data_IF_521989077523
#
_entry.id   IF_521989077523
#
_cell.length_a   1.000
_cell.length_b   1.000
_cell.length_c   1.000
_cell.angle_alpha   90.00
_cell.angle_beta   90.00
_cell.angle_gamma   90.00
#
_symmetry.space_group_name_H-M   'P 1'
#
loop_
_entity.id
_entity.type
_entity.pdbx_description
1 polymer ?
#
# COMPACT_ATOMS: atom_id res chain seq x y z
N UNK A 1 -9.56 -14.59 8.96
CA UNK A 1 -9.37 -13.64 8.44
C UNK A 1 -8.16 -12.91 9.00
N UNK A 2 -7.87 -11.88 7.85
CA UNK A 2 -6.49 -11.45 8.05
C UNK A 2 -7.33 -10.03 7.58
N UNK A 3 -6.56 -9.27 8.24
CA UNK A 3 -6.46 -7.53 8.21
C UNK A 3 -5.50 -7.33 7.09
N UNK A 4 -5.60 -6.19 5.97
CA UNK A 4 -4.88 -5.61 4.80
C UNK A 4 -5.04 -4.26 5.60
N UNK A 5 -3.61 -3.61 5.76
CA UNK A 5 -3.47 -1.93 6.01
C UNK A 5 -2.63 -1.60 4.74
N UNK A 6 -3.05 -0.70 3.93
CA UNK A 6 -2.59 0.36 3.02
C UNK A 6 -2.39 1.83 4.05
N UNK A 7 -1.38 2.77 2.85
CA UNK A 7 -1.93 4.04 3.33
C UNK A 7 -2.99 4.91 3.44
N UNK A 8 -4.39 4.15 2.70
CA UNK A 8 -5.35 4.71 3.04
C UNK A 8 -6.49 3.70 3.59
N UNK A 9 -6.38 2.46 3.70
CA UNK A 9 -7.57 1.59 4.31
C UNK A 9 -6.98 0.85 4.90
N UNK A 10 -8.12 0.00 6.01
CA UNK A 10 -7.83 -1.29 6.69
C UNK A 10 -8.99 -2.20 6.74
N UNK A 11 -8.69 -2.93 5.51
CA UNK A 11 -9.55 -3.94 4.55
C UNK A 11 -9.49 -5.46 5.72
N UNK A 12 -10.42 -6.31 6.12
CA UNK A 12 -10.85 -7.11 6.70
C UNK A 12 -10.70 -8.35 5.33
N UNK A 13 -10.18 -9.65 5.20
CA UNK A 13 -10.60 -10.04 3.99
C UNK A 13 -10.70 -11.35 4.49
N UNK A 14 -11.21 -12.66 4.10
CA UNK A 14 -10.80 -13.90 4.04
C UNK A 14 -9.35 -14.12 3.04
N UNK A 15 -8.66 -15.07 4.00
CA UNK A 15 -7.11 -15.02 3.64
C UNK A 15 -7.60 -16.19 2.60
N UNK A 16 -7.32 -16.42 1.53
CA UNK A 16 -7.09 -17.05 0.35
C UNK A 16 -7.41 -18.87 0.87
N UNK A 17 -8.12 -18.98 0.42
CA UNK A 17 -8.42 -20.94 1.04
C UNK A 17 -7.52 -22.04 0.59
N UNK A 18 -6.44 -21.71 0.31
CA UNK A 18 -5.19 -22.39 0.10
C UNK A 18 -4.87 -23.00 0.95
N UNK A 19 -4.50 -24.33 1.63
CA UNK A 19 -3.76 -25.73 2.62
C UNK A 19 -1.86 -25.29 2.22
N UNK A 20 -1.69 -24.60 1.20
CA UNK A 20 -0.43 -24.86 0.29
C UNK A 20 0.25 -23.86 0.91
N UNK A 21 -0.22 -22.54 1.34
CA UNK A 21 0.46 -21.02 1.51
C UNK A 21 1.19 -20.97 2.68
N UNK A 22 2.52 -20.86 3.12
CA UNK A 22 3.18 -20.43 4.12
C UNK A 22 2.54 -19.70 4.55
N UNK A 23 2.43 -19.38 6.08
CA UNK A 23 2.35 -18.02 6.86
C UNK A 23 3.08 -17.41 6.56
N UNK A 24 4.25 -17.38 5.86
CA UNK A 24 5.08 -15.92 5.23
C UNK A 24 4.45 -15.14 3.86
N UNK A 25 3.30 -15.46 3.69
CA UNK A 25 3.08 -14.80 2.39
C UNK A 25 1.54 -14.60 2.33
N UNK A 26 1.08 -13.50 1.97
CA UNK A 26 0.06 -12.56 2.23
C UNK A 26 -0.75 -13.27 0.41
N UNK A 27 -1.32 -14.30 0.53
CA UNK A 27 -2.16 -14.53 -0.59
C UNK A 27 -3.84 -14.27 -0.43
N UNK A 28 -4.65 -13.57 -1.67
CA UNK A 28 -5.31 -12.92 -1.62
C UNK A 28 -6.44 -13.62 -2.77
N UNK A 29 -7.47 -13.79 -2.99
CA UNK A 29 -8.44 -13.34 -4.38
C UNK A 29 -8.23 -12.71 -5.08
N UNK A 30 -8.30 -12.47 -6.67
CA UNK A 30 -7.81 -11.76 -7.39
C UNK A 30 -8.93 -10.18 -7.58
N UNK A 31 -9.85 -10.55 -7.16
CA UNK A 31 -11.45 -9.56 -6.66
C UNK A 31 -10.56 -8.71 -5.07
N UNK A 32 -10.43 -9.26 -4.34
CA UNK A 32 -9.72 -8.70 -2.94
C UNK A 32 -8.61 -8.23 -3.07
N UNK A 33 -7.68 -8.23 -4.28
CA UNK A 33 -6.15 -7.77 -4.64
C UNK A 33 -6.72 -6.52 -5.14
N UNK A 34 -7.45 -6.32 -6.63
CA UNK A 34 -8.12 -5.68 -7.07
C UNK A 34 -8.52 -4.54 -6.03
N UNK A 35 -9.54 -4.60 -5.41
CA UNK A 35 -10.22 -4.04 -4.44
C UNK A 35 -9.07 -3.12 -3.48
N UNK A 36 -8.14 -3.92 -2.62
CA UNK A 36 -7.62 -3.19 -1.95
C UNK A 36 -6.49 -2.52 -2.25
N UNK A 37 -5.64 -2.57 -3.27
CA UNK A 37 -4.41 -2.41 -4.25
C UNK A 37 -4.60 -1.70 -4.92
N UNK A 38 -5.77 -2.20 -5.83
CA UNK A 38 -6.26 -1.60 -7.54
C UNK A 38 -5.47 -1.83 -7.91
N UNK A 39 -4.30 -2.70 -7.76
CA UNK A 39 -3.48 -3.80 -8.74
C UNK A 39 -4.39 -5.14 -9.58
N UNK A 40 -4.35 -5.21 -10.49
CA UNK A 40 -5.27 -6.97 -11.21
C UNK A 40 -4.01 -7.22 -12.16
N UNK A 41 -4.29 -8.89 -12.37
CA UNK A 41 -3.44 -9.43 -13.01
C UNK A 41 -4.39 -9.69 -14.36
N UNK A 42 -3.13 -9.27 -15.26
CA UNK A 42 -3.78 -8.82 -16.64
C UNK A 42 -2.47 -10.26 -17.51
N UNK A 43 -2.82 -10.08 -18.41
CA UNK A 43 -2.09 -10.91 -19.74
C UNK A 43 -0.45 -10.60 -19.97
N UNK A 44 -0.25 -8.77 -19.38
CA UNK A 44 0.79 -8.49 -19.70
C UNK A 44 1.56 -8.25 -17.97
N UNK A 45 0.93 -8.83 -17.18
CA UNK A 45 1.54 -8.75 -15.70
C UNK A 45 0.82 -8.45 -14.59
N UNK A 46 0.39 -7.68 -13.97
CA UNK A 46 0.27 -6.69 -12.77
C UNK A 46 0.14 -5.19 -13.30
N UNK A 47 -1.24 -4.77 -13.54
CA UNK A 47 -1.67 -3.65 -13.81
C UNK A 47 -2.63 -2.68 -13.01
N UNK A 48 -2.13 -1.38 -12.62
CA UNK A 48 -2.90 -0.41 -12.21
C UNK A 48 -3.07 0.45 -13.06
N UNK A 49 -3.88 1.35 -13.56
CA UNK A 49 -4.31 2.45 -14.20
C UNK A 49 -3.77 2.00 -15.81
N UNK A 50 -2.44 2.66 -16.00
CA UNK A 50 -1.70 2.58 -17.38
C UNK A 50 -0.21 2.60 -17.22
N UNK A 51 -0.58 1.54 -15.65
CA UNK A 51 0.80 1.10 -15.51
C UNK A 51 1.20 -0.63 -15.20
N UNK A 52 1.22 -1.50 -15.82
CA UNK A 52 1.81 -2.40 -15.80
C UNK A 52 2.90 -3.36 -15.44
N UNK A 53 2.99 -3.82 -14.53
CA UNK A 53 4.46 -4.75 -14.13
C UNK A 53 4.75 -6.00 -14.19
N UNK A 54 5.75 -6.41 -15.53
CA UNK A 54 5.70 -7.50 -15.77
C UNK A 54 6.23 -8.70 -14.73
N UNK A 55 5.79 -9.95 -14.65
CA UNK A 55 6.35 -10.66 -13.63
C UNK A 55 7.37 -11.59 -14.40
N UNK A 56 8.56 -11.69 -13.74
CA UNK A 56 9.44 -11.99 -14.29
C UNK A 56 9.36 -13.58 -14.62
N UNK A 57 9.88 -14.29 -15.92
CA UNK A 57 9.56 -14.93 -16.70
C UNK A 57 10.39 -16.64 -15.96
N UNK A 58 9.15 -17.29 -16.24
CA UNK A 58 9.47 -18.69 -15.36
C UNK A 58 9.01 -18.56 -13.70
N UNK A 59 8.85 -17.41 -13.26
CA UNK A 59 8.24 -17.11 -12.08
C UNK A 59 6.64 -17.26 -11.92
N UNK A 60 5.92 -17.56 -12.96
CA UNK A 60 4.42 -16.94 -12.51
C UNK A 60 3.74 -17.76 -11.12
N UNK A 61 4.14 -19.27 -11.09
CA UNK A 61 3.03 -19.77 -10.06
C UNK A 61 4.09 -19.29 -8.24
N UNK A 62 5.01 -18.36 -8.64
CA UNK A 62 5.40 -17.53 -7.14
C UNK A 62 4.38 -16.28 -7.12
N UNK A 63 3.51 -15.80 -7.87
CA UNK A 63 2.93 -14.91 -8.14
C UNK A 63 1.48 -15.11 -8.38
N UNK A 64 0.66 -15.78 -9.00
CA UNK A 64 -0.53 -16.54 -9.01
C UNK A 64 -0.22 -18.13 -9.17
N UNK A 65 -1.26 -18.80 -8.30
CA UNK A 65 -1.63 -19.99 -7.94
C UNK A 65 -2.98 -20.40 -7.38
N UNK A 66 -3.53 -21.40 -8.01
CA UNK A 66 -4.77 -21.75 -7.95
C UNK A 66 -5.82 -20.86 -8.19
N UNK A 67 -5.52 -19.39 -8.38
CA UNK A 67 -6.30 -18.36 -8.91
C UNK A 67 -6.56 -17.17 -7.83
N UNK A 68 -5.64 -17.48 -6.45
CA UNK A 68 -4.82 -16.70 -6.00
C UNK A 68 -3.74 -16.03 -5.95
N UNK A 69 -3.39 -14.51 -5.53
CA UNK A 69 -2.38 -13.84 -6.16
C UNK A 69 -1.60 -13.34 -4.74
N UNK A 70 -0.28 -13.80 -4.41
CA UNK A 70 1.03 -13.82 -4.01
C UNK A 70 1.25 -12.23 -3.74
N UNK A 71 0.40 -11.38 -2.94
CA UNK A 71 0.26 -10.24 -2.82
C UNK A 71 1.61 -9.08 -2.42
N UNK A 72 2.29 -10.25 -1.11
CA UNK A 72 3.15 -9.96 -0.72
C UNK A 72 4.56 -10.26 -1.77
N UNK A 73 4.91 -11.27 -2.61
CA UNK A 73 6.29 -11.49 -3.10
C UNK A 73 5.44 -10.41 -4.42
N UNK A 74 4.21 -9.93 -4.95
CA UNK A 74 4.23 -8.52 -5.88
C UNK A 74 4.57 -7.00 -5.03
N UNK A 75 4.66 -6.91 -4.23
CA UNK A 75 4.90 -6.10 -2.87
C UNK A 75 6.32 -5.83 -3.11
N UNK A 76 6.80 -6.62 -2.88
CA UNK A 76 8.65 -7.31 -3.14
C UNK A 76 9.16 -6.87 -4.33
N UNK A 77 8.41 -7.60 -5.27
CA UNK A 77 8.89 -7.23 -6.74
C UNK A 77 8.79 -5.83 -7.26
N UNK A 78 7.80 -4.73 -6.52
CA UNK A 78 8.35 -3.40 -6.68
C UNK A 78 9.34 -2.67 -6.05
N UNK A 79 9.57 -3.64 -4.76
CA UNK A 79 10.42 -3.25 -3.89
C UNK A 79 9.97 -2.23 -2.89
N UNK A 80 8.66 -2.56 -2.49
CA UNK A 80 7.61 -1.87 -1.62
C UNK A 80 8.08 -2.73 -0.18
N UNK A 81 7.59 -1.95 1.02
CA UNK A 81 7.66 -2.76 2.27
C UNK A 81 6.48 -3.52 2.56
N UNK A 82 6.85 -4.56 3.00
CA UNK A 82 5.54 -5.35 3.53
C UNK A 82 5.52 -6.16 5.39
N UNK A 83 5.09 -5.90 6.05
CA UNK A 83 5.09 -6.22 7.02
C UNK A 83 3.81 -6.98 7.69
N UNK A 84 4.45 -7.74 8.68
CA UNK A 84 3.14 -8.87 9.17
C UNK A 84 3.47 -8.79 10.40
N UNK A 85 2.38 -9.23 11.57
CA UNK A 85 2.35 -9.36 12.72
C UNK A 85 2.90 -10.94 12.76
N UNK A 86 3.22 -11.54 14.05
CA UNK A 86 3.92 -12.72 14.09
C UNK A 86 2.53 -13.94 13.90
N UNK A 87 1.66 -13.73 14.31
CA UNK A 87 0.37 -14.30 13.97
C UNK A 87 -0.16 -14.20 12.69
N UNK A 88 0.50 -13.79 11.58
CA UNK A 88 0.23 -13.16 10.43
C UNK A 88 -1.36 -13.05 9.99
N UNK A 89 -2.06 -12.42 10.97
CA UNK A 89 -3.75 -11.91 10.52
C UNK A 89 -3.66 -10.39 10.60
N UNK A 90 -2.46 -9.69 10.63
CA UNK A 90 -2.33 -8.60 9.86
C UNK A 90 -1.21 -7.88 9.35
N UNK A 91 -1.76 -7.23 8.20
CA UNK A 91 -0.52 -7.57 7.05
C UNK A 91 -0.52 -5.89 6.61
N UNK A 92 0.80 -5.12 6.86
CA UNK A 92 0.72 -3.73 6.55
C UNK A 92 1.77 -4.06 4.63
N UNK A 93 0.79 -3.12 4.00
CA UNK A 93 1.82 -2.90 2.62
C UNK A 93 1.62 -1.60 2.10
N UNK A 94 3.18 -1.47 2.44
CA UNK A 94 3.51 0.41 1.95
C UNK A 94 4.17 0.53 1.57
N UNK A 95 4.12 1.91 0.92
CA UNK A 95 4.33 2.60 -0.22
C UNK A 95 5.84 2.28 -0.39
N UNK A 96 6.54 2.36 -1.62
CA UNK A 96 7.97 2.31 -1.87
C UNK A 96 8.55 3.69 -1.86
N UNK A 97 10.00 3.75 -0.97
CA UNK A 97 10.78 5.31 -0.71
C UNK A 97 10.64 6.00 -2.32
N UNK A 98 10.16 5.62 -3.40
CA UNK A 98 10.13 5.96 -4.70
C UNK A 98 9.44 7.38 -4.49
N UNK A 99 7.86 7.00 -4.24
CA UNK A 99 6.83 8.10 -4.05
C UNK A 99 7.17 8.23 -3.05
N UNK A 100 7.68 8.32 -1.62
CA UNK A 100 8.10 8.95 -0.80
C UNK A 100 9.37 10.04 -1.56
N UNK A 101 10.00 9.50 -2.07
CA UNK A 101 11.52 10.50 -2.48
C UNK A 101 11.03 11.40 -3.50
N UNK A 102 9.90 11.46 -4.55
CA UNK A 102 9.47 12.65 -5.37
C UNK A 102 8.38 13.29 -4.80
N UNK A 103 8.05 13.16 -3.34
CA UNK A 103 7.53 14.64 -2.97
C UNK A 103 9.18 15.44 -2.25
N UNK A 104 9.91 14.50 -1.60
CA UNK A 104 11.48 15.06 -1.13
C UNK A 104 11.93 16.16 -2.09
N UNK A 105 12.14 15.49 -3.71
CA UNK A 105 12.75 15.44 -4.41
C UNK A 105 11.88 17.19 -5.22
N UNK A 106 10.97 16.77 -5.50
CA UNK A 106 9.92 17.93 -6.04
C UNK A 106 10.10 19.24 -4.93
N UNK A 107 10.47 19.04 -4.43
CA UNK A 107 10.60 20.54 -3.04
C UNK A 107 8.85 21.03 -2.86
N UNK A 108 8.01 19.94 -3.03
CA UNK A 108 6.83 20.52 -2.99
C UNK A 108 6.36 19.48 -1.81
N UNK A 109 5.79 20.49 -0.83
CA UNK A 109 5.07 19.88 0.71
C UNK A 109 3.49 19.41 0.13
N UNK A 110 3.43 17.86 0.84
CA UNK A 110 2.40 17.52 0.43
C UNK A 110 1.14 18.78 1.09
N UNK A 111 -0.08 18.75 0.84
CA UNK A 111 -1.09 19.90 1.26
C UNK A 111 -1.65 19.00 2.40
N UNK A 112 -1.91 19.57 3.69
CA UNK A 112 -3.01 19.65 4.78
C UNK A 112 -4.17 20.05 5.19
N UNK A 113 -4.82 19.46 5.56
CA UNK A 113 -5.99 20.39 6.23
C UNK A 113 -6.51 20.16 7.78
N UNK A 114 -6.32 20.58 8.90
CA UNK A 114 -6.42 20.39 9.83
C UNK A 114 -6.84 21.54 10.53
N UNK A 115 -8.02 21.35 11.42
CA UNK A 115 -8.93 22.00 12.29
C UNK A 115 -7.85 22.82 13.29
N UNK A 116 -8.35 24.48 13.66
CA UNK A 116 -7.80 25.15 14.72
C UNK A 116 -8.82 24.77 16.09
N UNK A 117 -8.06 25.16 17.20
CA UNK A 117 -9.08 25.28 18.29
C UNK A 117 -10.50 25.54 18.63
N UNK A 118 -10.39 26.07 17.79
CA UNK A 118 -12.09 26.79 17.38
C UNK A 118 -13.23 26.16 16.37
N UNK A 119 -12.04 25.06 15.69
CA UNK A 119 -12.52 24.20 14.51
C UNK A 119 -12.53 24.74 13.32
N UNK A 120 -12.23 25.91 13.17
CA UNK A 120 -12.05 26.18 11.99
C UNK A 120 -10.78 25.87 10.58
N UNK A 121 -10.98 25.54 9.78
CA UNK A 121 -10.49 24.49 8.84
C UNK A 121 -9.02 25.47 8.21
N UNK A 122 -7.71 24.70 8.13
CA UNK A 122 -6.61 25.55 7.83
C UNK A 122 -5.82 24.46 7.19
N UNK A 123 -5.75 24.85 5.66
CA UNK A 123 -4.80 24.23 4.79
C UNK A 123 -3.30 24.78 4.72
N UNK A 124 -2.16 24.29 4.24
CA UNK A 124 -1.37 24.22 4.29
C UNK A 124 -0.67 24.98 3.27
N UNK A 125 -1.68 24.70 2.02
CA UNK A 125 -1.25 25.88 0.86
C UNK A 125 -2.13 27.33 1.31
N UNK A 126 -2.66 27.48 2.55
CA UNK A 126 -3.59 28.89 2.76
C UNK A 126 -2.64 29.72 3.05
N UNK A 127 -1.41 29.29 3.12
CA UNK A 127 0.55 29.83 4.02
C UNK A 127 1.14 30.17 2.67
N UNK A 128 0.77 30.13 1.44
CA UNK A 128 1.74 29.86 -0.09
C UNK A 128 2.20 31.49 0.10
N UNK A 129 3.71 31.42 0.22
CA UNK A 129 4.22 32.37 -0.47
C UNK A 129 4.78 33.42 1.21
N UNK A 130 4.40 32.57 2.62
CA UNK A 130 5.07 32.81 3.53
C UNK A 130 5.98 31.46 3.92
N UNK A 131 6.92 32.06 5.27
CA UNK A 131 8.08 30.72 5.89
C UNK A 131 6.73 29.49 6.76
N UNK A 132 7.02 28.95 6.80
CA UNK A 132 6.18 28.12 8.05
C UNK A 132 6.74 27.30 8.73
N UNK A 133 7.04 26.86 9.50
CA UNK A 133 7.63 25.79 10.27
C UNK A 133 6.78 25.20 10.98
N UNK A 134 6.27 23.87 10.65
CA UNK A 134 5.36 22.33 11.16
C UNK A 134 6.17 22.12 12.31
N UNK A 135 5.49 22.08 13.39
CA UNK A 135 6.19 21.34 14.45
C UNK A 135 4.68 20.27 15.08
N UNK A 136 5.30 19.26 15.39
CA UNK A 136 4.18 17.91 15.74
C UNK A 136 5.18 17.21 17.17
N UNK A 137 4.51 17.35 17.71
CA UNK A 137 4.74 16.59 18.98
C UNK A 137 3.62 15.93 19.67
N UNK A 138 4.10 15.15 20.74
CA UNK A 138 2.40 14.55 21.20
C UNK A 138 2.92 14.49 23.27
N UNK A 139 1.69 14.00 23.62
CA UNK A 139 1.52 14.84 24.64
C UNK A 139 1.36 13.81 26.10
N UNK A 140 1.82 12.79 25.88
CA UNK A 140 1.81 11.24 26.71
C UNK A 140 2.91 11.04 28.00
#
# INVERSE_FOLDING_TARGET
>A
MITVLTETSADEVAGSPGESHSNDELWLSASDTAAITGWSMKPEGFCKDDVCVPTPLGEADKFVKDGAINVSAFWELMSRPVVRSEAADVWLLGEGANLRNDALVSLEAPDFTLPDFDGNLHSLSDFRGKRVLLITWASW
#
